data_IF_200109081689
#
_entry.id   IF_200109081689
#
_cell.length_a   1.000
_cell.length_b   1.000
_cell.length_c   1.000
_cell.angle_alpha   90.00
_cell.angle_beta   90.00
_cell.angle_gamma   90.00
#
_symmetry.space_group_name_H-M   'P 1'
#
loop_
_entity.id
_entity.type
_entity.pdbx_description
1 polymer ?
#
# COMPACT_ATOMS: atom_id res chain seq x y z
N UNK A 1 11.36 6.10 7.68
CA UNK A 1 10.16 5.62 6.84
C UNK A 1 9.40 4.94 7.12
N UNK A 2 8.18 4.46 6.31
CA UNK A 2 7.19 3.59 7.40
C UNK A 2 6.81 3.15 6.31
N UNK A 3 5.97 2.10 6.82
CA UNK A 3 5.90 0.45 6.02
C UNK A 3 4.48 0.76 6.13
N UNK A 4 3.83 -0.17 4.98
CA UNK A 4 2.73 -0.96 4.74
C UNK A 4 3.21 -2.04 4.69
N UNK A 5 2.82 -3.27 5.41
CA UNK A 5 2.66 -5.14 5.32
C UNK A 5 1.55 -5.62 4.76
N UNK A 6 1.75 -6.58 4.10
CA UNK A 6 0.78 -7.43 3.32
C UNK A 6 1.22 -8.99 4.01
N UNK A 7 0.63 -9.68 4.54
CA UNK A 7 0.76 -11.36 5.49
C UNK A 7 -0.68 -12.00 5.17
N UNK A 8 0.27 -13.60 4.38
CA UNK A 8 -0.79 -14.47 4.36
C UNK A 8 -1.64 -15.18 5.23
N UNK A 9 -2.45 -15.84 5.15
CA UNK A 9 -2.94 -16.07 6.29
C UNK A 9 -2.03 -17.12 7.42
N UNK A 10 -0.97 -17.95 6.78
CA UNK A 10 -0.19 -18.49 8.04
C UNK A 10 0.93 -17.79 8.08
N UNK A 11 1.67 -16.74 7.77
CA UNK A 11 2.34 -15.18 8.01
C UNK A 11 3.59 -15.78 7.52
N UNK A 12 3.71 -17.08 6.52
CA UNK A 12 4.70 -17.73 5.57
C UNK A 12 4.93 -16.62 4.66
N UNK A 13 4.38 -15.79 4.15
CA UNK A 13 4.24 -14.68 3.17
C UNK A 13 4.37 -13.57 3.58
N UNK A 14 5.31 -12.96 3.11
CA UNK A 14 5.24 -11.51 3.83
C UNK A 14 5.84 -10.24 2.81
N UNK A 15 4.86 -9.21 2.66
CA UNK A 15 5.58 -8.16 1.84
C UNK A 15 5.70 -6.86 2.78
N UNK A 16 6.65 -6.07 2.79
CA UNK A 16 6.41 -4.41 3.20
C UNK A 16 6.99 -3.66 1.93
N UNK A 17 5.55 -2.77 2.14
CA UNK A 17 6.10 -1.32 0.56
C UNK A 17 6.68 -0.56 1.87
N UNK A 18 7.68 -0.14 2.17
CA UNK A 18 8.65 1.01 1.94
C UNK A 18 7.79 2.61 1.51
N UNK A 19 7.59 3.69 2.46
CA UNK A 19 7.60 4.72 2.33
C UNK A 19 8.07 5.55 2.82
N UNK A 20 7.86 6.95 2.25
CA UNK A 20 8.37 8.44 2.76
C UNK A 20 7.13 9.09 3.75
N UNK A 21 7.62 9.36 5.01
CA UNK A 21 6.81 10.04 5.39
C UNK A 21 5.71 10.77 5.29
N UNK A 22 5.72 11.31 4.44
CA UNK A 22 4.87 12.36 3.44
C UNK A 22 4.06 11.62 2.92
N UNK A 23 4.15 10.36 2.03
CA UNK A 23 3.29 9.83 1.15
C UNK A 23 2.48 9.07 2.39
N UNK A 24 3.23 8.85 3.35
CA UNK A 24 2.20 7.50 4.41
C UNK A 24 1.20 8.31 5.28
N UNK A 25 1.73 9.78 5.23
CA UNK A 25 0.90 10.68 6.07
C UNK A 25 -0.32 11.28 5.55
N UNK A 26 0.03 11.24 3.59
CA UNK A 26 -1.48 11.53 2.92
C UNK A 26 -2.21 10.15 2.67
N UNK A 27 -1.72 9.11 2.84
CA UNK A 27 -2.00 7.86 2.97
C UNK A 27 -3.26 8.24 4.06
N UNK A 28 -2.89 8.45 5.01
CA UNK A 28 -3.39 7.99 6.52
C UNK A 28 -4.84 9.34 6.98
N UNK A 29 -4.77 10.54 5.56
CA UNK A 29 -5.35 11.56 5.33
C UNK A 29 -6.48 11.26 4.28
N UNK A 30 -6.39 10.02 3.37
CA UNK A 30 -7.06 9.68 2.38
C UNK A 30 -8.17 8.54 2.97
N UNK A 31 -8.33 7.95 1.73
CA UNK A 31 -10.16 7.34 1.99
C UNK A 31 -9.43 6.08 2.50
N UNK A 32 -7.77 5.47 1.65
CA UNK A 32 -7.77 4.41 2.36
C UNK A 32 -7.23 4.18 3.98
N UNK A 33 -6.90 5.30 4.47
CA UNK A 33 -7.50 4.90 6.14
C UNK A 33 -8.38 4.43 7.11
N UNK A 34 -9.65 4.82 5.74
CA UNK A 34 -11.30 4.26 6.51
C UNK A 34 -11.59 2.68 5.75
N UNK A 35 -10.95 2.70 4.76
CA UNK A 35 -11.17 0.77 4.19
C UNK A 35 -10.60 -0.10 4.98
N UNK A 36 -11.79 -0.79 5.85
CA UNK A 36 -11.28 -1.64 6.69
C UNK A 36 -10.84 -1.17 8.20
N UNK A 37 -11.30 -1.94 8.93
CA UNK A 37 -11.05 -1.34 10.30
C UNK A 37 -10.24 -2.32 10.77
N UNK A 38 -8.98 -1.85 11.42
CA UNK A 38 -7.98 -2.34 12.00
C UNK A 38 -8.48 -3.31 13.29
N UNK A 39 -8.20 -4.57 12.87
CA UNK A 39 -8.41 -5.50 14.67
C UNK A 39 -6.70 -6.05 14.90
N UNK A 40 -6.88 -6.13 16.17
CA UNK A 40 -6.00 -6.94 16.80
C UNK A 40 -5.72 -8.72 16.83
N UNK A 41 -4.76 -9.22 15.35
CA UNK A 41 -4.82 -10.92 15.65
C UNK A 41 -3.74 -11.56 16.28
N UNK A 42 -3.71 -12.27 16.45
CA UNK A 42 -2.87 -13.29 16.52
C UNK A 42 -2.17 -13.90 15.35
N UNK A 43 -1.43 -13.58 14.57
CA UNK A 43 -0.95 -14.15 13.47
C UNK A 43 0.84 -14.80 13.70
N UNK A 44 0.75 -15.93 12.89
CA UNK A 44 2.30 -16.66 13.08
C UNK A 44 2.97 -16.08 11.70
N UNK A 45 4.33 -15.61 12.47
CA UNK A 45 5.26 -15.17 11.60
C UNK A 45 6.52 -15.30 11.85
N UNK A 46 6.73 -16.87 10.93
CA UNK A 46 7.96 -17.07 10.58
C UNK A 46 8.68 -17.98 12.06
N UNK A 47 7.28 -18.93 12.47
CA UNK A 47 7.17 -19.98 13.86
C UNK A 47 6.81 -18.85 15.45
N UNK A 48 6.57 -17.53 15.08
CA UNK A 48 6.30 -16.81 16.38
C UNK A 48 5.20 -16.10 16.37
N UNK A 49 3.95 -16.43 17.55
CA UNK A 49 3.05 -15.57 17.29
C UNK A 49 2.98 -14.42 17.80
N UNK A 50 2.58 -13.11 16.76
CA UNK A 50 2.71 -11.99 17.29
C UNK A 50 1.02 -11.17 16.87
N UNK A 51 1.04 -10.40 17.84
CA UNK A 51 -0.53 -9.79 18.12
C UNK A 51 -0.32 -8.22 17.55
N UNK A 52 -0.88 -8.62 15.92
CA UNK A 52 -0.99 -7.47 15.24
C UNK A 52 -2.53 -6.56 14.73
N UNK A 53 -2.44 -5.28 14.77
CA UNK A 53 -3.57 -4.79 14.39
C UNK A 53 -3.57 -4.85 12.66
N UNK A 54 -4.59 -5.65 12.28
CA UNK A 54 -4.65 -5.75 10.95
C UNK A 54 -5.96 -5.28 10.06
N UNK A 55 -6.03 -5.40 8.88
CA UNK A 55 -6.83 -5.24 8.02
C UNK A 55 -7.28 -6.51 7.30
N UNK A 56 -8.69 -7.31 7.62
CA UNK A 56 -8.73 -8.76 6.76
C UNK A 56 -9.25 -8.08 4.98
N UNK A 57 -8.59 -8.55 4.21
CA UNK A 57 -8.59 -8.45 3.10
C UNK A 57 -9.92 -8.73 2.39
N UNK A 58 -10.09 -9.98 2.93
CA UNK A 58 -11.43 -11.13 2.05
C UNK A 58 -12.95 -10.66 2.29
N UNK A 59 -13.01 -9.28 3.26
CA UNK A 59 -14.37 -8.60 3.74
C UNK A 59 -15.13 -7.67 2.62
N UNK A 60 -14.41 -7.99 1.21
CA UNK A 60 -14.51 -7.32 0.22
C UNK A 60 -13.56 -5.51 0.47
N UNK A 61 -13.10 -5.56 1.18
CA UNK A 61 -11.63 -4.49 1.65
C UNK A 61 -10.55 -4.60 0.41
N UNK A 62 -10.80 -5.79 0.39
CA UNK A 62 -10.13 -6.42 -0.99
C UNK A 62 -10.11 -5.38 -2.12
N UNK A 63 -11.63 -5.48 -2.53
CA UNK A 63 -11.95 -4.84 -3.42
C UNK A 63 -11.93 -3.11 -3.68
N UNK A 64 -12.32 -2.76 -2.06
CA UNK A 64 -12.51 -1.64 -1.80
C UNK A 64 -10.74 -0.62 -2.28
N UNK A 65 -9.75 -1.77 -1.48
CA UNK A 65 -8.36 -1.10 -1.70
C UNK A 65 -8.36 -1.18 -3.04
N UNK A 66 -8.45 -2.07 -4.21
CA UNK A 66 -8.31 -1.90 -4.74
C UNK A 66 -8.57 -1.21 -5.94
N UNK A 67 -9.78 -0.92 -5.93
CA UNK A 67 -10.75 0.56 -6.51
C UNK A 67 -9.80 1.61 -6.06
N UNK A 68 -9.52 2.29 -4.62
CA UNK A 68 -8.73 3.27 -4.06
C UNK A 68 -7.64 2.99 -4.59
N UNK A 69 -6.76 2.62 -5.20
CA UNK A 69 -5.49 2.63 -5.47
C UNK A 69 -5.44 2.59 -6.69
N UNK A 70 -6.35 1.94 -7.34
CA UNK A 70 -6.84 2.56 -8.95
C UNK A 70 -6.85 3.50 -9.70
N UNK A 71 -7.59 4.28 -8.46
CA UNK A 71 -8.33 5.58 -8.87
C UNK A 71 -7.16 6.52 -8.91
N UNK A 72 -6.35 6.47 -7.73
CA UNK A 72 -5.20 7.21 -7.26
C UNK A 72 -3.96 7.06 -8.77
N UNK A 73 -3.73 5.47 -8.41
CA UNK A 73 -2.74 5.57 -9.68
C UNK A 73 -3.32 6.35 -10.94
N UNK A 74 -4.47 6.39 -11.73
CA UNK A 74 -4.68 6.71 -12.55
C UNK A 74 -4.62 8.71 -12.34
N UNK A 75 -5.03 8.92 -11.50
CA UNK A 75 -5.03 10.41 -11.03
C UNK A 75 -3.13 10.71 -10.70
N UNK A 76 -2.10 10.50 -10.33
CA UNK A 76 -1.02 10.57 -10.20
C UNK A 76 0.04 10.23 -11.59
N UNK A 77 -0.68 9.16 -12.11
CA UNK A 77 -0.27 9.27 -13.81
C UNK A 77 -0.77 10.28 -14.50
N UNK A 78 -1.71 11.26 -14.78
CA UNK A 78 -1.99 12.38 -15.09
C UNK A 78 -0.88 13.34 -14.51
N UNK A 79 -0.75 13.60 -13.15
CA UNK A 79 -0.21 14.22 -12.73
C UNK A 79 1.12 14.39 -12.94
N UNK A 80 2.09 13.25 -12.94
CA UNK A 80 3.41 12.89 -13.29
C UNK A 80 3.55 13.18 -14.85
N UNK A 81 2.44 12.85 -16.21
CA UNK A 81 2.90 13.26 -17.35
C UNK A 81 2.88 14.82 -17.27
N UNK A 82 1.71 15.68 -16.54
CA UNK A 82 2.09 17.00 -16.33
C UNK A 82 3.04 17.76 -15.94
N UNK A 83 3.78 17.14 -14.82
CA UNK A 83 4.95 17.88 -14.30
C UNK A 83 6.15 17.57 -15.18
N UNK A 84 6.28 16.12 -15.65
CA UNK A 84 7.71 15.87 -16.02
C UNK A 84 7.95 16.62 -17.09
N UNK A 85 6.65 17.17 -17.81
CA UNK A 85 7.24 17.13 -19.46
C UNK A 85 7.90 16.29 -20.15
N UNK A 86 8.55 16.52 -21.29
CA UNK A 86 8.93 15.30 -22.10
C UNK A 86 10.58 15.30 -22.55
N UNK A 87 11.48 15.67 -21.42
CA UNK A 87 12.70 15.37 -20.69
C UNK A 87 13.03 15.83 -19.83
N UNK A 88 12.83 15.16 -18.64
CA UNK A 88 13.15 15.37 -17.22
C UNK A 88 14.53 14.93 -16.99
N UNK A 89 14.69 15.63 -15.98
CA UNK A 89 16.36 14.78 -15.22
C UNK A 89 16.04 13.70 -14.43
N UNK A 90 16.93 12.55 -14.41
CA UNK A 90 16.97 11.64 -13.55
C UNK A 90 16.42 11.95 -11.92
N UNK A 91 16.97 12.83 -11.70
CA UNK A 91 16.54 13.36 -10.33
C UNK A 91 14.80 13.77 -10.54
N UNK A 92 14.54 14.53 -11.08
CA UNK A 92 13.22 15.19 -11.34
C UNK A 92 12.52 13.61 -11.56
N UNK A 93 12.70 12.90 -12.68
CA UNK A 93 12.06 12.13 -13.00
C UNK A 93 11.33 10.87 -11.51
N UNK A 94 12.70 10.73 -10.60
CA UNK A 94 12.96 9.47 -9.53
C UNK A 94 11.84 10.38 -8.38
N UNK A 95 12.04 11.31 -8.63
CA UNK A 95 10.74 12.85 -7.32
C UNK A 95 9.62 12.41 -7.98
N UNK A 96 9.16 12.92 -9.36
CA UNK A 96 8.15 13.19 -9.95
C UNK A 96 7.73 11.95 -9.91
N UNK A 97 7.74 10.53 -10.07
CA UNK A 97 7.37 9.32 -10.22
C UNK A 97 7.18 8.85 -9.07
N UNK A 98 7.41 9.29 -8.34
CA UNK A 98 7.91 8.14 -6.95
C UNK A 98 6.45 7.49 -5.90
N UNK A 99 5.37 8.67 -5.86
CA UNK A 99 4.27 8.37 -5.12
C UNK A 99 3.74 7.17 -6.20
N UNK A 100 3.55 7.78 -7.58
CA UNK A 100 2.89 6.50 -8.94
C UNK A 100 3.85 5.40 -8.50
N UNK A 101 4.98 5.18 -7.94
CA UNK A 101 5.37 3.62 -8.12
C UNK A 101 5.22 3.45 -6.90
N UNK A 102 5.34 3.92 -5.79
CA UNK A 102 5.23 2.94 -4.91
C UNK A 102 3.02 2.63 -4.93
N UNK A 103 2.46 3.68 -5.34
CA UNK A 103 0.75 3.60 -5.56
C UNK A 103 0.59 2.29 -6.89
N UNK A 104 1.21 1.92 -7.55
CA UNK A 104 1.43 0.70 -7.87
C UNK A 104 2.10 -0.61 -7.25
N UNK A 105 3.05 -0.25 -6.37
CA UNK A 105 3.29 -1.43 -5.35
C UNK A 105 2.66 -1.83 -3.93
N UNK A 106 1.57 -1.05 -4.08
CA UNK A 106 0.32 -1.10 -3.12
C UNK A 106 -0.82 -1.94 -3.81
N UNK A 107 -1.16 -1.45 -5.06
CA UNK A 107 -2.09 -2.26 -5.81
C UNK A 107 -1.38 -3.60 -6.39
N UNK A 108 -0.22 -3.46 -6.63
CA UNK A 108 0.04 -5.01 -6.66
C UNK A 108 -0.36 -6.02 -5.44
N UNK A 109 0.25 -5.59 -4.37
CA UNK A 109 -0.11 -6.14 -3.03
C UNK A 109 -0.93 -6.50 -2.61
N UNK A 110 -1.80 -5.27 -2.58
CA UNK A 110 -3.79 -6.15 -3.02
C UNK A 110 -4.04 -6.35 -3.54
N UNK A 111 -3.48 -7.11 -4.82
CA UNK A 111 -4.28 -7.44 -5.96
C UNK A 111 -3.70 -9.35 -5.84
N UNK A 112 -2.30 -8.97 -5.23
CA UNK A 112 -2.46 -10.79 -4.67
C UNK A 112 -2.77 -11.28 -3.62
N UNK A 113 -3.58 -12.04 -4.24
CA UNK A 113 -4.73 -13.29 -3.56
C UNK A 113 -4.46 -14.04 -2.35
N UNK A 114 -2.96 -14.44 -2.77
CA UNK A 114 -2.30 -14.78 -1.08
C UNK A 114 -2.21 -13.69 0.18
N UNK A 115 -2.22 -12.78 0.37
CA UNK A 115 -2.06 -11.87 1.34
C UNK A 115 -3.53 -11.79 1.69
N UNK A 116 -3.93 -12.42 3.07
CA UNK A 116 -5.08 -12.09 3.66
C UNK A 116 -5.27 -10.74 4.75
N UNK A 117 -3.84 -10.32 5.17
CA UNK A 117 -3.93 -9.36 6.17
C UNK A 117 -3.05 -8.25 5.59
N UNK A 118 -3.63 -6.47 5.72
CA UNK A 118 -2.52 -5.65 5.47
C UNK A 118 -2.68 -5.15 6.94
N UNK A 119 -1.48 -4.72 7.13
CA UNK A 119 -1.10 -4.09 8.45
C UNK A 119 -0.76 -1.98 7.68
N UNK A 120 -1.32 -0.91 8.57
CA UNK A 120 -0.96 0.53 8.12
C UNK A 120 -0.48 0.92 9.74
N UNK A 121 0.63 0.61 10.13
CA UNK A 121 0.66 1.26 11.41
C UNK A 121 0.71 3.20 11.94
#
# INVERSE_FOLDING_TARGET
MLDISFISNDGSLTNSVELTEDFYLWLAKSKFSQIGKSVRRKIQIDGEEDNLSVVQLSKGNSKKLKEFFRDEVVRESEAVITKLGDSPSKEEYQAGTYRLRKLHELLKCVENENYQYLQRI
#
